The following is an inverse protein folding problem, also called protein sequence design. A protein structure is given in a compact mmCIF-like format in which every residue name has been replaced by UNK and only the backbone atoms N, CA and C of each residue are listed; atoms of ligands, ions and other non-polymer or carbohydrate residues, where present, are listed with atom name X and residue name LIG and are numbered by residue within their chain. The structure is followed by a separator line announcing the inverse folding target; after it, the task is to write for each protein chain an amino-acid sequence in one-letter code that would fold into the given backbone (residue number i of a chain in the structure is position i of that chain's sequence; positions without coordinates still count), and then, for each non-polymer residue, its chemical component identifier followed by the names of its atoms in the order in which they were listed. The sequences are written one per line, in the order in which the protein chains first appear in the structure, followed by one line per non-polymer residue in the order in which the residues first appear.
data_IF_345979343392
#
_entry.id   IF_345979343392
#
_cell.length_a   1.000
_cell.length_b   1.000
_cell.length_c   1.000
_cell.angle_alpha   90.00
_cell.angle_beta   90.00
_cell.angle_gamma   90.00
#
_symmetry.space_group_name_H-M   'P 1'
#
loop_
_entity.id
_entity.type
_entity.pdbx_description
1 polymer ?
#
# COMPACT_ATOMS: atom_id res chain seq x y z
N UNK A 1 -19.28 18.88 1.21
CA UNK A 1 -18.16 19.66 0.36
C UNK A 1 -18.03 19.21 -1.10
N UNK A 2 -18.04 19.85 -1.95
CA UNK A 2 -18.63 20.12 -3.57
C UNK A 2 -17.70 18.18 -3.89
N UNK A 3 -18.36 18.03 -5.54
CA UNK A 3 -17.51 16.81 -5.41
C UNK A 3 -16.47 16.75 -6.06
N UNK A 4 -15.96 18.01 -6.47
CA UNK A 4 -14.48 18.02 -7.06
C UNK A 4 -13.36 18.15 -5.49
N UNK A 5 -14.08 18.80 -4.17
CA UNK A 5 -13.08 18.55 -3.48
C UNK A 5 -12.89 17.51 -3.27
N UNK A 6 -14.13 16.73 -2.73
CA UNK A 6 -13.75 15.08 -2.84
C UNK A 6 -12.62 13.63 -3.53
N UNK A 7 -13.25 14.58 -4.82
CA UNK A 7 -11.96 13.63 -5.92
C UNK A 7 -10.45 14.19 -5.64
N UNK A 8 -10.51 15.55 -4.99
CA UNK A 8 -8.96 16.29 -4.44
C UNK A 8 -8.72 15.28 -3.79
N UNK A 9 -9.49 15.66 -2.74
CA UNK A 9 -8.92 14.85 -1.44
C UNK A 9 -8.53 13.48 -1.63
N UNK A 10 -9.53 12.48 -2.26
CA UNK A 10 -9.18 11.38 -2.78
C UNK A 10 -7.56 10.86 -3.92
N UNK A 11 -7.35 11.76 -4.58
CA UNK A 11 -6.22 11.93 -5.13
C UNK A 11 -5.25 11.93 -4.03
N UNK A 12 -5.22 13.31 -3.68
CA UNK A 12 -3.98 13.94 -2.33
C UNK A 12 -3.71 12.49 -1.60
N UNK A 13 -4.83 11.97 -1.29
CA UNK A 13 -4.57 10.87 -0.13
C UNK A 13 -3.98 9.53 -0.92
N UNK A 14 -4.27 9.54 -2.29
CA UNK A 14 -3.98 8.29 -3.18
C UNK A 14 -2.30 8.00 -3.45
N UNK A 15 -2.09 9.61 -3.91
CA UNK A 15 -0.83 9.97 -4.17
C UNK A 15 0.48 9.92 -3.21
N UNK A 16 -0.10 10.36 -1.82
CA UNK A 16 0.87 10.25 -0.41
C UNK A 16 1.10 8.80 -0.11
N UNK A 17 -0.35 7.98 -0.58
CA UNK A 17 -0.47 6.44 -0.20
C UNK A 17 0.50 5.49 -0.97
N UNK A 18 0.49 6.38 -1.82
CA UNK A 18 1.66 5.47 -3.34
C UNK A 18 2.99 6.47 -3.16
N UNK A 19 3.22 7.23 -2.30
CA UNK A 19 4.69 7.21 -2.50
C UNK A 19 5.00 7.14 -0.99
N UNK A 20 4.36 6.25 0.28
CA UNK A 20 4.66 5.80 1.54
C UNK A 20 4.85 4.18 0.78
N UNK A 21 4.11 3.57 0.17
CA UNK A 21 4.01 2.24 -0.46
C UNK A 21 5.71 2.06 -1.07
N UNK A 22 5.36 3.18 -1.92
CA UNK A 22 7.38 3.10 -2.56
C UNK A 22 8.31 3.65 -1.94
N UNK A 23 8.47 4.15 -1.16
CA UNK A 23 9.10 4.79 0.31
C UNK A 23 9.12 3.12 0.68
N UNK A 24 8.19 2.67 1.24
CA UNK A 24 8.32 1.62 2.05
C UNK A 24 8.88 0.38 1.68
N UNK A 25 8.27 0.11 0.28
CA UNK A 25 9.47 -1.23 -0.37
C UNK A 25 10.74 -0.89 -0.60
N UNK A 26 11.29 -0.16 -0.35
CA UNK A 26 12.51 0.28 -0.32
C UNK A 26 13.33 0.61 0.79
N UNK A 27 12.50 0.39 1.67
CA UNK A 27 13.08 0.31 3.68
C UNK A 27 13.40 -0.93 4.39
N UNK A 28 13.89 -1.10 5.31
CA UNK A 28 13.71 -2.11 6.05
C UNK A 28 12.50 -3.19 5.98
N UNK A 29 12.49 -4.86 5.34
CA UNK A 29 12.03 -5.15 5.85
C UNK A 29 12.57 -6.58 6.71
N UNK A 30 12.78 -6.55 8.10
CA UNK A 30 13.69 -7.37 8.99
C UNK A 30 13.19 -8.83 9.08
N UNK A 31 14.24 -10.00 8.63
CA UNK A 31 14.05 -10.80 9.33
C UNK A 31 15.29 -11.66 9.99
N UNK A 32 14.91 -12.26 11.32
CA UNK A 32 15.91 -13.35 12.05
C UNK A 32 15.85 -14.22 11.71
N UNK A 33 16.52 -15.36 11.89
CA UNK A 33 16.62 -16.28 11.90
C UNK A 33 15.83 -17.41 13.07
N UNK A 34 14.91 -18.23 13.02
CA UNK A 34 13.99 -19.07 13.91
C UNK A 34 15.06 -19.62 15.06
N UNK A 35 14.76 -19.06 16.34
CA UNK A 35 15.91 -19.29 17.53
C UNK A 35 16.43 -18.45 18.30
N UNK A 36 16.69 -17.33 17.14
CA UNK A 36 17.40 -15.99 17.70
C UNK A 36 16.90 -15.55 18.70
N UNK A 37 18.11 -15.69 20.03
CA UNK A 37 17.95 -15.16 21.26
C UNK A 37 19.30 -14.13 21.02
N UNK A 38 18.37 -12.63 21.55
CA UNK A 38 18.99 -11.59 21.23
C UNK A 38 18.59 -10.47 20.77
N UNK A 39 18.99 -9.23 20.64
CA UNK A 39 18.11 -8.08 20.51
C UNK A 39 19.47 -8.15 18.81
N UNK A 40 17.74 -7.88 18.14
CA UNK A 40 17.85 -7.53 16.94
C UNK A 40 18.94 -6.66 16.70
N UNK A 41 19.62 -6.41 15.90
CA UNK A 41 20.41 -5.28 15.83
C UNK A 41 19.84 -4.34 14.70
N UNK A 42 19.61 -3.32 15.03
CA UNK A 42 18.85 -2.18 14.30
C UNK A 42 19.98 -1.13 13.49
N UNK A 43 21.06 -1.67 13.26
CA UNK A 43 22.29 -0.90 12.75
C UNK A 43 21.69 -1.62 11.17
N UNK A 44 21.17 -0.47 10.72
CA UNK A 44 21.00 -0.93 9.21
C UNK A 44 21.94 -0.27 8.21
N UNK A 45 22.83 -1.10 7.14
CA UNK A 45 23.74 -1.15 6.42
C UNK A 45 22.52 -1.01 5.28
N UNK A 46 22.94 0.22 3.75
CA UNK A 46 21.81 0.49 3.01
C UNK A 46 22.27 -0.60 2.11
N UNK A 47 20.92 -1.49 1.68
CA UNK A 47 20.66 -2.58 0.84
C UNK A 47 20.52 -4.41 1.43
N UNK A 48 20.78 -3.75 3.22
CA UNK A 48 20.48 -4.91 4.00
C UNK A 48 19.08 -5.44 3.96
N UNK A 49 18.69 -6.54 3.45
CA UNK A 49 17.04 -6.97 3.41
C UNK A 49 16.14 -5.49 3.19
N UNK A 50 16.43 -4.57 2.03
CA UNK A 50 15.84 -4.07 1.54
C UNK A 50 14.78 -4.78 0.38
N UNK A 51 13.36 -3.86 0.47
CA UNK A 51 12.71 -5.00 -0.15
C UNK A 51 11.37 -5.83 0.15
N UNK A 52 9.99 -5.90 0.02
CA UNK A 52 8.90 -6.48 0.64
C UNK A 52 9.83 -8.01 -0.13
N UNK A 53 10.51 -8.56 0.04
CA UNK A 53 11.05 -9.68 -0.15
C UNK A 53 10.07 -10.31 -1.34
N UNK A 54 10.41 -9.77 -2.68
CA UNK A 54 9.79 -10.53 -3.96
C UNK A 54 8.29 -10.11 -4.27
N UNK A 55 7.58 -9.54 -3.30
CA UNK A 55 6.31 -9.17 -3.56
C UNK A 55 6.03 -7.92 -3.70
N UNK A 56 7.78 -7.25 -3.49
CA UNK A 56 7.72 -5.45 -4.23
C UNK A 56 6.95 -5.09 -5.77
N UNK A 57 7.09 -6.07 -6.44
CA UNK A 57 6.72 -5.61 -8.05
C UNK A 57 5.10 -5.81 -7.89
N UNK A 58 4.41 -6.74 -6.76
CA UNK A 58 2.78 -6.73 -6.68
C UNK A 58 2.59 -5.73 -5.75
N UNK A 59 3.06 -5.17 -4.98
CA UNK A 59 2.51 -4.12 -3.72
C UNK A 59 3.03 -2.88 -4.68
N UNK A 60 3.98 -2.39 -5.72
CA UNK A 60 3.85 -1.41 -6.67
C UNK A 60 3.02 -1.15 -7.79
N UNK A 61 3.02 -3.25 -8.94
CA UNK A 61 1.49 -2.78 -9.45
C UNK A 61 -0.35 -2.83 -8.75
N UNK A 62 -0.23 -2.85 -7.47
CA UNK A 62 -1.50 -2.71 -7.24
C UNK A 62 -1.42 -1.02 -6.78
N UNK A 63 -0.57 -0.35 -6.45
CA UNK A 63 -0.54 0.93 -5.90
C UNK A 63 -0.30 1.53 -7.58
N UNK A 64 -0.01 1.54 -8.24
CA UNK A 64 -0.50 1.83 -9.69
C UNK A 64 -1.81 1.75 -10.43
N UNK A 65 -2.28 0.31 -9.98
CA UNK A 65 -3.84 -0.23 -9.89
C UNK A 65 -4.68 1.02 -9.43
N UNK A 66 -4.00 1.37 -8.27
CA UNK A 66 -5.25 2.08 -7.39
C UNK A 66 -4.75 3.62 -7.71
N UNK A 67 -3.90 4.07 -8.08
CA UNK A 67 -3.61 5.71 -8.63
C UNK A 67 -4.54 5.45 -9.96
N UNK A 68 -4.80 4.94 -10.56
CA UNK A 68 -5.49 4.76 -11.76
C UNK A 68 -6.75 5.00 -12.18
N UNK A 69 -7.28 4.27 -10.96
CA UNK A 69 -8.42 4.11 -9.83
C UNK A 69 -8.91 5.51 -9.45
N UNK A 70 -8.67 5.91 -9.22
CA UNK A 70 -8.84 7.30 -8.53
C UNK A 70 -8.49 8.63 -9.53
N UNK A 71 -7.52 8.66 -10.11
CA UNK A 71 -6.85 9.80 -11.15
C UNK A 71 -7.73 10.38 -12.19
N UNK A 72 -8.35 11.57 -12.55
CA UNK A 72 -8.84 11.74 -13.18
C UNK A 72 -8.58 11.58 -15.02
N UNK A 73 -8.83 10.11 -15.12
CA UNK A 73 -8.11 9.88 -16.71
C UNK A 73 -9.38 9.24 -17.27
N UNK A 74 -9.42 9.40 -18.76
CA UNK A 74 -10.91 9.10 -19.43
C UNK A 74 -10.52 7.59 -19.53
N UNK A 75 -10.70 6.54 -19.40
CA UNK A 75 -10.65 5.28 -19.36
C UNK A 75 -11.83 4.57 -20.01
N UNK A 76 -12.11 4.35 -21.60
CA UNK A 76 -12.90 4.13 -22.12
C UNK A 76 -13.72 2.86 -21.76
N UNK A 77 -15.44 3.09 -21.65
CA UNK A 77 -15.85 1.87 -20.95
C UNK A 77 -15.99 1.19 -19.58
N UNK A 78 -15.10 2.28 -18.67
CA UNK A 78 -15.25 1.70 -17.28
C UNK A 78 -15.73 3.07 -16.15
N UNK A 79 -17.01 2.79 -15.89
CA UNK A 79 -17.50 3.37 -15.26
C UNK A 79 -16.79 4.31 -14.31
N UNK A 80 -17.16 5.13 -12.92
CA UNK A 80 -16.46 5.60 -12.38
C UNK A 80 -16.31 4.91 -11.34
N UNK A 81 -17.75 4.59 -10.30
CA UNK A 81 -18.05 3.68 -9.61
C UNK A 81 -16.74 2.06 -9.35
N UNK A 82 -17.11 1.81 -10.84
CA UNK A 82 -16.13 0.71 -10.84
C UNK A 82 -14.69 0.72 -10.35
N UNK A 83 -14.03 1.64 -11.25
CA UNK A 83 -12.76 2.80 -11.01
C UNK A 83 -12.46 2.63 -9.27
N UNK A 84 -13.54 3.20 -8.68
CA UNK A 84 -13.40 3.43 -7.40
C UNK A 84 -13.28 2.26 -6.50
N UNK A 85 -14.23 1.18 -7.09
CA UNK A 85 -13.71 0.27 -6.61
C UNK A 85 -12.55 -1.13 -6.93
N UNK A 86 -12.22 -0.49 -7.29
CA UNK A 86 -11.00 -1.09 -8.36
C UNK A 86 -9.48 -1.00 -7.76
N UNK A 87 -9.90 0.35 -7.09
CA UNK A 87 -8.76 1.63 -6.01
C UNK A 87 -8.63 0.86 -4.38
N UNK A 88 -9.87 0.94 -4.03
CA UNK A 88 -10.39 0.72 -2.69
C UNK A 88 -9.43 -1.49 -2.67
N UNK A 89 -10.20 -1.88 -3.72
CA UNK A 89 -9.49 -3.41 -3.78
C UNK A 89 -7.68 -3.71 -3.98
N UNK A 90 -7.04 -2.63 -4.30
CA UNK A 90 -6.06 -2.90 -4.96
C UNK A 90 -5.14 -2.05 -3.79
N UNK A 91 -5.86 -0.73 -3.33
CA UNK A 91 -4.74 -0.64 -1.75
C UNK A 91 -5.06 -1.63 -0.95
N UNK A 92 -6.40 -2.48 -0.43
CA UNK A 92 -6.69 -3.39 0.29
C UNK A 92 -5.45 -4.54 0.25
N UNK A 93 -5.45 -5.18 -1.20
CA UNK A 93 -4.72 -6.36 -1.79
C UNK A 93 -3.48 -5.54 -0.48
N UNK A 94 -2.27 -4.56 -1.30
CA UNK A 94 -1.20 -3.79 -0.41
C UNK A 94 -1.10 -3.85 1.15
N UNK A 95 -2.17 -3.91 1.58
CA UNK A 95 -2.27 -4.24 3.02
C UNK A 95 -2.48 -5.12 3.14
N UNK A 96 -3.35 -6.32 2.64
CA UNK A 96 -3.12 -7.75 3.06
C UNK A 96 -1.77 -8.33 2.91
N UNK A 97 -1.23 -7.96 1.98
CA UNK A 97 -0.22 -8.60 1.48
C UNK A 97 0.62 -8.60 2.82
N UNK A 98 1.18 -7.14 3.42
CA UNK A 98 1.73 -6.62 4.32
C UNK A 98 1.67 -7.71 5.92
N UNK A 99 -0.04 -7.87 5.88
CA UNK A 99 -0.08 -8.80 6.28
C UNK A 99 -0.04 -10.28 6.63
N UNK A 100 0.01 -10.97 5.05
CA UNK A 100 0.00 -12.15 5.07
C UNK A 100 1.74 -12.01 5.59
N UNK A 101 2.42 -11.48 4.65
CA UNK A 101 3.86 -11.22 5.56
C UNK A 101 4.30 -11.00 6.99
N UNK A 102 3.69 -10.42 7.30
CA UNK A 102 3.60 -10.63 9.20
C UNK A 102 3.49 -11.88 9.80
N UNK A 103 2.40 -12.71 9.12
CA UNK A 103 2.54 -13.72 9.43
C UNK A 103 3.14 -15.13 9.19
N UNK A 104 3.19 -14.44 7.73
CA UNK A 104 4.42 -15.51 7.24
C UNK A 104 5.49 -15.87 8.55
N UNK A 105 5.84 -17.03 9.18
CA UNK A 105 7.06 -17.41 10.02
C UNK A 105 7.50 -18.64 9.08
N UNK A 106 7.25 -19.15 7.82
CA UNK A 106 7.90 -20.39 7.08
C UNK A 106 9.42 -19.88 6.57
N UNK A 107 10.14 -20.51 6.56
CA UNK A 107 11.20 -21.53 5.87
C UNK A 107 12.68 -20.21 6.16
N UNK A 108 12.33 -18.75 5.83
CA UNK A 108 13.15 -17.79 5.47
C UNK A 108 13.25 -17.21 6.41
N UNK A 109 12.78 -17.19 8.15
CA UNK A 109 13.05 -16.60 9.74
C UNK A 109 11.55 -16.09 10.05
N UNK A 110 11.48 -15.81 11.71
CA UNK A 110 10.69 -15.05 11.53
C UNK A 110 10.62 -13.37 11.29
N UNK A 111 9.85 -12.65 10.82
CA UNK A 111 9.86 -11.68 10.44
C UNK A 111 9.66 -10.23 11.56
N UNK A 112 10.34 -9.19 11.71
CA UNK A 112 10.08 -8.37 12.41
C UNK A 112 9.80 -6.97 11.81
N UNK A 113 8.52 -6.25 11.93
CA UNK A 113 8.08 -5.29 11.72
C UNK A 113 9.14 -3.79 12.00
N UNK A 114 9.43 -3.55 10.71
CA UNK A 114 10.50 -2.12 10.95
C UNK A 114 9.57 -1.03 10.02
N UNK A 115 10.60 0.56 9.60
CA UNK A 115 9.65 1.27 8.87
C UNK A 115 9.05 0.95 7.91
N UNK A 116 9.56 0.01 6.88
CA UNK A 116 9.20 -0.42 5.42
C UNK A 116 7.82 -1.55 5.82
N UNK A 117 8.10 -2.20 6.77
CA UNK A 117 6.22 -2.57 6.69
C UNK A 117 5.04 -1.65 7.69
N UNK A 118 5.48 -0.65 8.53
CA UNK A 118 4.68 0.31 8.60
C UNK A 118 4.41 1.19 7.27
N UNK A 119 5.08 1.46 6.99
CA UNK A 119 5.05 2.22 6.04
C UNK A 119 3.95 2.25 4.43
N UNK A 120 4.31 0.54 4.01
CA UNK A 120 3.85 -0.27 3.27
C UNK A 120 2.63 -0.08 3.35
N UNK A 121 2.25 -0.63 4.82
CA UNK A 121 0.74 -0.93 5.31
C UNK A 121 0.00 0.21 5.57
N UNK A 122 0.74 1.21 5.75
CA UNK A 122 -0.56 2.55 5.52
C UNK A 122 -0.55 2.94 4.44
N UNK A 123 0.17 3.19 3.55
CA UNK A 123 0.11 3.03 2.43
C UNK A 123 -0.80 1.95 1.83
N UNK A 124 -0.94 1.32 1.87
CA UNK A 124 -2.09 0.94 1.51
C UNK A 124 -3.26 1.02 2.06
N UNK A 125 -3.47 1.28 2.97
CA UNK A 125 -5.02 1.64 3.70
C UNK A 125 -5.13 2.80 3.39
N UNK A 126 -3.68 4.09 2.95
CA UNK A 126 -3.99 5.38 2.48
C UNK A 126 -4.90 5.02 0.85
N UNK A 127 -4.42 4.04 -0.13
CA UNK A 127 -4.94 3.67 -1.12
C UNK A 127 -5.95 3.59 -1.10
N UNK A 128 -6.17 2.56 -0.05
CA UNK A 128 -8.13 2.11 -0.14
C UNK A 128 -8.96 3.33 0.31
N UNK A 129 -8.49 4.01 1.21
CA UNK A 129 -9.22 4.90 1.72
C UNK A 129 -9.49 6.69 0.68
N UNK A 130 -8.69 6.57 -0.14
CA UNK A 130 -8.78 7.26 -1.89
C UNK A 130 -9.73 7.11 -2.33
N UNK A 131 -9.20 5.34 -2.64
CA UNK A 131 -10.60 5.11 -3.48
C UNK A 131 -11.86 4.89 -2.69
N UNK A 132 -11.95 4.74 -1.49
CA UNK A 132 -13.43 4.82 -0.88
C UNK A 132 -14.15 6.53 -1.00
N UNK A 133 -13.02 7.93 -0.55
CA UNK A 133 -13.66 8.84 -0.92
C UNK A 133 -13.98 9.42 -2.47
N UNK A 134 -13.24 8.52 -3.50
CA UNK A 134 -13.62 8.60 -5.41
C UNK A 134 -14.92 8.41 -5.06
N UNK A 135 -14.99 6.85 -4.26
CA UNK A 135 -16.41 6.56 -4.72
C UNK A 135 -17.74 7.31 -3.98
N UNK A 136 -17.07 7.59 -3.01
CA UNK A 136 -18.38 8.99 -2.24
C UNK A 136 -18.29 9.99 -3.65
N UNK A 137 -17.37 10.81 -3.94
CA UNK A 137 -17.33 11.64 -5.05
C UNK A 137 -18.84 11.15 -5.79
N UNK A 138 -18.23 9.93 -6.27
CA UNK A 138 -18.96 9.51 -7.91
C UNK A 138 -20.71 9.43 -7.27
N UNK A 139 -20.43 8.21 -5.97
CA UNK A 139 -21.94 8.21 -6.09
C UNK A 139 -22.98 9.34 -5.68
N UNK A 140 -22.69 10.20 -5.56
CA UNK A 140 -23.26 11.38 -4.80
C UNK A 140 -24.39 11.36 -3.64
N UNK A 141 -23.73 11.10 -2.80
CA UNK A 141 -23.97 10.80 -1.28
C UNK A 141 -24.18 12.30 -0.79
N UNK A 142 -25.40 12.81 -1.03
CA UNK A 142 -25.48 14.10 -0.31
C UNK A 142 -26.23 14.44 1.07
#
# INVERSE_FOLDING_TARGET
MTRRRWSLAALLIAVAGAGMVTVGTWLPWLTVRPGHDGPVPAIYLPGMNAGFAGLDWVALGATAVALVGVAPVSVPRVGETRRALVAILAGGLVATLTIVYLLSNASFGVFVPDAGFYLTALGGVHLSVGGALHLYAVAGVD
#
